data_IF_787782693081
#
_entry.id   IF_787782693081
#
_cell.length_a   1.000
_cell.length_b   1.000
_cell.length_c   1.000
_cell.angle_alpha   90.00
_cell.angle_beta   90.00
_cell.angle_gamma   90.00
#
_symmetry.space_group_name_H-M   'P 1'
#
loop_
_entity.id
_entity.type
_entity.pdbx_description
1 polymer ?
#
# COMPACT_ATOMS: atom_id res chain seq x y z
N UNK A 1 -17.65 0.29 0.95
CA UNK A 1 -17.20 0.71 2.54
C UNK A 1 -18.85 0.92 3.16
N UNK A 2 -18.53 0.40 4.28
CA UNK A 2 -20.37 0.12 4.73
C UNK A 2 -20.64 1.88 5.39
N UNK A 3 -21.93 2.42 5.06
CA UNK A 3 -22.31 2.97 5.89
C UNK A 3 -22.05 3.31 7.24
N UNK A 4 -21.66 2.61 7.95
CA UNK A 4 -21.68 2.59 9.64
C UNK A 4 -20.10 2.60 9.68
N UNK A 5 -19.55 2.10 8.88
CA UNK A 5 -17.96 3.02 8.91
C UNK A 5 -17.55 4.24 8.87
N UNK A 6 -18.43 4.97 8.03
CA UNK A 6 -18.36 6.40 7.92
C UNK A 6 -19.27 7.26 9.12
N UNK A 7 -19.81 6.44 9.88
CA UNK A 7 -20.54 7.34 10.66
C UNK A 7 -19.45 6.83 11.85
N UNK A 8 -19.15 6.34 12.11
CA UNK A 8 -17.89 5.87 13.04
C UNK A 8 -16.59 6.88 13.16
N UNK A 9 -16.61 7.28 11.42
CA UNK A 9 -15.39 8.19 11.83
C UNK A 9 -16.12 9.48 11.88
N UNK A 10 -17.21 9.53 11.33
CA UNK A 10 -17.68 10.70 11.51
C UNK A 10 -17.65 11.53 13.01
N UNK A 11 -18.58 10.22 14.09
CA UNK A 11 -18.48 10.20 15.29
C UNK A 11 -17.35 10.50 15.84
N UNK A 12 -16.16 9.89 16.18
CA UNK A 12 -15.22 10.36 16.38
C UNK A 12 -14.25 11.43 16.07
N UNK A 13 -14.15 11.91 14.96
CA UNK A 13 -13.87 13.01 14.35
C UNK A 13 -13.98 14.35 15.22
N UNK A 14 -15.79 13.96 15.41
CA UNK A 14 -16.76 14.69 16.05
C UNK A 14 -16.25 15.36 17.75
N UNK A 15 -15.27 14.39 18.42
CA UNK A 15 -14.96 14.20 19.54
C UNK A 15 -13.62 14.09 20.05
N UNK A 16 -12.64 15.20 19.71
CA UNK A 16 -10.99 15.29 19.38
C UNK A 16 -10.86 15.04 20.80
N UNK A 17 -11.06 14.62 21.85
CA UNK A 17 -10.38 13.93 22.79
C UNK A 17 -10.66 12.08 22.64
N UNK A 18 -11.94 11.87 22.10
CA UNK A 18 -11.67 10.30 22.01
C UNK A 18 -10.67 9.64 20.68
N UNK A 19 -10.50 10.66 19.48
CA UNK A 19 -10.08 10.92 18.46
C UNK A 19 -8.30 10.82 18.89
N UNK A 20 -7.53 11.33 19.69
CA UNK A 20 -6.43 11.59 19.99
C UNK A 20 -6.22 10.26 20.63
N UNK A 21 -7.15 9.59 21.61
CA UNK A 21 -7.44 8.48 22.38
C UNK A 21 -7.08 7.08 21.71
N UNK A 22 -7.87 7.30 20.38
CA UNK A 22 -7.64 6.07 19.45
C UNK A 22 -6.43 6.11 19.13
N UNK A 23 -5.98 7.50 18.37
CA UNK A 23 -4.67 7.46 17.38
C UNK A 23 -3.54 7.36 18.56
N UNK A 24 -3.38 7.23 20.00
CA UNK A 24 -2.93 7.16 21.14
C UNK A 24 -2.58 5.42 20.91
N UNK A 25 -4.01 4.74 21.13
CA UNK A 25 -4.26 3.18 20.84
C UNK A 25 -3.55 2.90 19.96
N UNK A 26 -3.53 3.11 18.72
CA UNK A 26 -3.08 2.76 17.36
C UNK A 26 -2.03 2.88 17.07
N UNK A 27 -1.39 3.95 17.99
CA UNK A 27 0.53 4.15 17.69
C UNK A 27 0.75 3.38 18.82
N UNK A 28 0.82 3.41 19.87
CA UNK A 28 1.04 2.13 21.07
C UNK A 28 1.05 1.07 21.12
N UNK A 29 0.38 0.54 19.76
CA UNK A 29 0.51 -0.25 19.03
C UNK A 29 1.39 -0.83 17.89
N UNK A 30 1.16 -0.23 17.19
CA UNK A 30 2.14 -0.38 15.91
C UNK A 30 3.22 0.26 15.70
N UNK A 31 3.75 1.65 16.50
CA UNK A 31 5.36 1.35 16.83
C UNK A 31 5.70 0.76 17.06
N UNK A 32 5.54 0.05 18.24
CA UNK A 32 6.38 -1.00 19.01
C UNK A 32 6.68 -2.13 17.88
N UNK A 33 5.41 -2.97 17.75
CA UNK A 33 5.01 -4.11 16.44
C UNK A 33 5.52 -3.71 15.54
N UNK A 34 5.54 -2.73 14.70
CA UNK A 34 5.93 -2.89 13.04
C UNK A 34 6.52 -1.51 13.03
N UNK A 35 7.31 -0.97 13.78
CA UNK A 35 7.99 0.24 13.69
C UNK A 35 7.54 1.47 13.10
N UNK A 36 6.04 1.49 13.20
CA UNK A 36 5.24 2.51 12.76
C UNK A 36 5.82 3.79 12.13
N UNK A 37 5.75 4.54 11.18
CA UNK A 37 5.92 6.09 11.44
C UNK A 37 4.84 6.93 10.40
N UNK A 38 3.81 6.63 10.92
CA UNK A 38 2.44 6.77 11.39
C UNK A 38 2.21 8.25 10.17
N UNK A 39 2.35 7.42 8.96
CA UNK A 39 1.72 8.11 7.62
C UNK A 39 0.89 8.37 7.46
N UNK A 40 -0.25 8.02 8.14
CA UNK A 40 -1.84 8.06 8.22
C UNK A 40 -2.69 7.26 7.00
N UNK A 41 -1.99 6.60 5.97
CA UNK A 41 -2.50 5.33 5.01
C UNK A 41 -1.86 4.48 5.32
N UNK A 42 -2.12 3.42 6.05
CA UNK A 42 -1.46 2.38 6.08
C UNK A 42 -1.68 1.05 5.38
N UNK A 43 -0.29 0.35 4.27
CA UNK A 43 -0.09 -0.76 3.86
C UNK A 43 0.54 -1.82 4.07
N UNK A 44 0.27 -2.16 5.02
CA UNK A 44 0.65 -2.98 6.21
C UNK A 44 1.07 -4.34 6.04
N UNK A 45 -0.79 -4.66 5.47
CA UNK A 45 -1.18 -6.06 4.84
C UNK A 45 -0.19 -6.32 4.08
N UNK A 46 0.17 -5.63 2.55
CA UNK A 46 0.62 -5.92 1.21
C UNK A 46 1.86 -6.30 1.71
N UNK A 47 2.84 -5.06 2.68
CA UNK A 47 4.23 -5.31 2.60
C UNK A 47 4.59 -6.16 3.82
N UNK A 48 3.76 -7.19 3.96
CA UNK A 48 4.15 -8.80 4.51
C UNK A 48 4.48 -7.89 5.99
N UNK A 49 3.64 -7.49 6.39
CA UNK A 49 3.67 -6.50 7.82
C UNK A 49 5.02 -5.83 8.12
N UNK A 50 5.67 -5.43 7.19
CA UNK A 50 6.88 -4.57 7.27
C UNK A 50 6.61 -3.08 6.83
N UNK A 51 6.82 -1.57 7.88
CA UNK A 51 6.23 -0.55 7.46
C UNK A 51 7.41 -0.10 6.58
N UNK A 52 6.69 0.06 5.11
CA UNK A 52 7.63 0.86 3.97
C UNK A 52 8.36 2.06 4.29
N UNK A 53 7.62 3.21 4.86
CA UNK A 53 7.92 4.36 5.23
C UNK A 53 8.88 4.55 6.52
N UNK A 54 9.96 3.60 6.75
CA UNK A 54 11.50 3.02 7.58
C UNK A 54 12.15 3.25 6.73
N UNK A 55 12.02 3.41 5.13
CA UNK A 55 12.86 3.92 3.95
C UNK A 55 13.37 4.91 4.00
N UNK A 56 14.81 5.59 3.98
CA UNK A 56 15.15 7.04 4.45
C UNK A 56 14.16 7.58 2.93
N UNK A 57 14.23 7.22 2.11
CA UNK A 57 13.63 7.61 0.84
C UNK A 57 12.18 8.11 1.32
N UNK A 58 11.88 7.39 2.26
CA UNK A 58 10.09 7.09 2.32
C UNK A 58 9.39 6.52 1.04
N UNK A 59 9.54 5.90 0.89
CA UNK A 59 9.05 5.34 -0.53
C UNK A 59 7.54 4.27 -0.16
N UNK A 60 6.44 4.22 -0.83
CA UNK A 60 5.85 4.23 -1.10
C UNK A 60 5.51 2.59 -1.56
N UNK A 61 6.02 2.90 -2.55
CA UNK A 61 6.40 1.51 -3.95
C UNK A 61 8.08 1.64 -3.94
N UNK A 62 8.50 0.52 -3.90
CA UNK A 62 9.94 -0.09 -4.18
C UNK A 62 10.15 -1.36 -5.24
N UNK A 63 10.83 -1.89 -5.47
CA UNK A 63 12.52 -1.31 -4.53
C UNK A 63 13.27 -0.12 -5.54
N UNK A 64 13.73 0.89 -5.10
CA UNK A 64 13.98 1.81 -5.59
C UNK A 64 15.76 2.15 -6.22
N UNK A 65 15.68 0.58 -6.58
CA UNK A 65 17.00 0.18 -7.25
C UNK A 65 18.47 0.69 -6.43
N UNK A 66 18.62 0.98 -5.53
CA UNK A 66 19.42 1.59 -4.52
C UNK A 66 19.48 0.30 -3.40
N UNK A 67 19.46 -1.15 -3.73
CA UNK A 67 19.41 -2.45 -3.03
C UNK A 67 20.79 -2.36 -3.43
N UNK A 68 21.80 -2.62 -2.41
CA UNK A 68 23.43 -3.20 -2.83
C UNK A 68 23.38 -4.81 -3.11
N UNK A 69 24.10 -5.21 -3.56
CA UNK A 69 23.82 -7.03 -4.14
C UNK A 69 23.54 -8.03 -2.61
N UNK A 70 24.36 -7.32 -1.89
CA UNK A 70 24.32 -7.90 -0.35
C UNK A 70 23.00 -7.81 0.37
N UNK A 71 21.81 -6.97 -0.06
CA UNK A 71 20.36 -6.68 0.18
C UNK A 71 20.39 -5.00 1.18
N UNK A 72 21.77 -4.55 1.28
CA UNK A 72 21.89 -3.64 2.30
C UNK A 72 21.54 -2.16 1.45
N UNK A 73 21.25 -1.25 2.00
CA UNK A 73 20.68 -0.03 1.55
C UNK A 73 21.57 0.80 1.28
N UNK A 74 21.33 1.60 0.09
CA UNK A 74 22.25 2.55 -0.43
C UNK A 74 22.76 3.37 0.44
N UNK A 75 21.65 4.24 1.50
CA UNK A 75 21.98 5.42 1.90
C UNK A 75 22.64 4.58 3.10
N UNK A 76 22.11 3.89 3.81
CA UNK A 76 22.23 2.88 5.26
C UNK A 76 23.05 2.14 4.58
N UNK A 77 24.43 2.25 4.88
CA UNK A 77 24.94 0.47 4.31
C UNK A 77 25.46 -0.62 5.89
N UNK A 78 25.09 -0.25 6.78
CA UNK A 78 25.20 -0.83 8.10
C UNK A 78 23.36 -1.51 8.13
N UNK A 79 22.23 -1.43 7.65
CA UNK A 79 21.28 -1.85 7.28
C UNK A 79 20.90 -2.48 6.69
N UNK A 80 19.87 -3.65 6.21
CA UNK A 80 19.18 -3.95 5.40
C UNK A 80 18.23 -3.43 4.46
N UNK A 81 17.88 -2.88 3.40
CA UNK A 81 16.94 -2.61 2.76
C UNK A 81 15.43 -2.75 3.37
N UNK A 82 14.92 -1.76 3.63
CA UNK A 82 13.61 -2.41 4.04
C UNK A 82 12.35 -2.93 2.68
N UNK A 83 12.72 -2.74 1.72
CA UNK A 83 12.18 -3.31 0.34
C UNK A 83 12.82 -4.62 0.11
N UNK A 84 13.95 -5.02 0.31
CA UNK A 84 14.59 -6.12 0.55
C UNK A 84 13.85 -6.93 1.39
N UNK A 85 13.94 -6.35 2.87
CA UNK A 85 13.27 -6.98 3.75
C UNK A 85 11.10 -7.79 3.55
N UNK A 86 10.68 -6.75 2.87
CA UNK A 86 9.35 -6.83 2.43
C UNK A 86 9.31 -7.84 1.45
N UNK A 87 9.90 -7.68 0.53
CA UNK A 87 10.49 -9.06 -0.47
C UNK A 87 10.62 -10.41 0.28
N UNK A 88 11.43 -10.34 1.36
CA UNK A 88 11.65 -11.50 1.54
C UNK A 88 10.90 -12.20 2.86
N UNK A 89 10.12 -11.59 3.47
CA UNK A 89 8.79 -11.85 4.07
C UNK A 89 7.87 -12.21 3.52
N UNK A 90 7.35 -11.29 2.39
CA UNK A 90 6.46 -12.12 1.34
C UNK A 90 6.68 -13.56 0.61
N UNK A 91 8.14 -13.08 0.29
CA UNK A 91 8.24 -14.97 -0.13
C UNK A 91 8.13 -15.71 0.91
N UNK A 92 8.56 -15.23 2.02
CA UNK A 92 8.01 -16.81 3.39
C UNK A 92 6.61 -16.66 3.42
N UNK A 93 5.69 -15.70 3.03
CA UNK A 93 4.35 -15.65 3.69
C UNK A 93 3.78 -15.74 2.06
N UNK A 94 4.43 -16.35 1.06
CA UNK A 94 3.50 -16.96 0.23
C UNK A 94 2.71 -15.83 -0.86
N UNK A 95 3.52 -14.12 -0.91
CA UNK A 95 2.28 -13.27 -1.15
C UNK A 95 3.10 -12.23 -1.79
N UNK A 96 4.17 -12.66 -2.38
CA UNK A 96 4.76 -11.84 -3.58
C UNK A 96 4.53 -10.84 -4.65
N UNK A 97 2.74 -12.09 -5.09
CA UNK A 97 1.82 -11.10 -5.85
C UNK A 97 1.61 -9.35 -5.02
N UNK A 98 1.42 -9.42 -3.92
CA UNK A 98 0.68 -8.65 -3.48
C UNK A 98 1.79 -6.76 -3.71
N UNK A 99 2.86 -7.48 -3.95
CA UNK A 99 3.50 -6.73 -3.75
C UNK A 99 3.54 -5.93 -5.47
N UNK A 100 3.11 -6.46 -6.42
CA UNK A 100 3.13 -6.26 -8.13
C UNK A 100 1.93 -5.18 -8.14
N UNK A 101 1.26 -4.77 -6.88
CA UNK A 101 0.36 -3.69 -7.01
C UNK A 101 0.64 -2.67 -6.63
N UNK A 102 0.14 -1.68 -7.56
CA UNK A 102 0.83 0.00 -7.17
C UNK A 102 0.11 0.84 -6.15
N UNK A 103 0.69 1.23 -5.54
CA UNK A 103 -0.24 1.83 -4.34
C UNK A 103 0.19 3.74 -4.91
N UNK A 104 -1.30 4.35 -4.70
CA UNK A 104 -1.24 5.97 -4.44
C UNK A 104 -0.04 6.51 -3.34
N UNK A 105 0.88 7.68 -4.06
CA UNK A 105 1.53 8.19 -3.39
C UNK A 105 1.04 8.30 -1.77
N UNK A 106 1.98 8.65 -1.28
CA UNK A 106 1.80 9.21 0.56
C UNK A 106 0.98 10.67 0.48
N UNK A 107 0.08 10.73 1.04
CA UNK A 107 -0.39 12.54 1.25
C UNK A 107 -0.29 12.57 2.70
N UNK A 108 1.02 13.55 2.20
CA UNK A 108 1.42 14.26 3.68
C UNK A 108 0.78 15.11 4.72
N UNK A 109 -0.35 14.79 3.98
CA UNK A 109 -2.08 15.97 5.07
C UNK A 109 -2.00 14.99 6.22
N UNK A 110 -2.05 13.61 5.81
CA UNK A 110 -2.91 12.81 6.35
C UNK A 110 -1.37 12.36 7.47
N UNK A 111 -0.52 12.75 7.37
CA UNK A 111 0.45 12.32 8.71
C UNK A 111 0.36 12.41 9.99
N UNK A 112 0.39 12.01 10.98
CA UNK A 112 0.50 11.74 12.31
C UNK A 112 -1.28 11.52 12.96
N UNK A 113 -2.00 11.15 11.72
CA UNK A 113 -3.40 11.22 11.48
C UNK A 113 -3.84 9.63 11.95
N UNK A 114 -4.74 9.01 12.58
CA UNK A 114 -5.11 7.99 12.29
C UNK A 114 -5.34 6.80 10.94
N UNK A 115 -4.95 5.73 10.65
CA UNK A 115 -4.93 5.59 9.19
C UNK A 115 -5.97 4.53 9.49
N UNK A 116 -6.66 4.19 10.41
CA UNK A 116 -8.06 3.58 10.49
C UNK A 116 -9.52 4.43 10.10
N UNK A 117 -9.29 5.54 11.16
CA UNK A 117 -9.93 6.93 10.72
C UNK A 117 -9.95 7.40 9.02
N UNK A 118 -8.85 7.17 8.26
CA UNK A 118 -9.28 7.78 7.67
C UNK A 118 -9.38 6.59 6.21
N UNK A 119 -9.06 5.44 6.73
CA UNK A 119 -10.04 4.10 6.02
C UNK A 119 -11.42 3.86 5.85
N UNK A 120 -12.06 4.63 7.11
CA UNK A 120 -12.54 4.53 7.56
C UNK A 120 -14.05 5.79 7.16
N UNK A 121 -13.60 6.78 7.24
CA UNK A 121 -13.77 8.13 6.44
C UNK A 121 -13.71 7.84 4.91
N UNK A 122 -12.93 7.01 4.62
CA UNK A 122 -13.12 6.55 2.78
C UNK A 122 -12.10 7.81 2.05
N UNK A 123 -11.19 8.53 3.25
CA UNK A 123 -10.16 9.39 2.71
C UNK A 123 -9.00 8.58 1.97
N UNK A 124 -8.48 7.27 2.40
CA UNK A 124 -7.91 6.59 1.87
C UNK A 124 -8.57 5.50 0.82
N UNK A 125 -8.00 5.24 -0.41
CA UNK A 125 -8.60 4.06 -1.39
C UNK A 125 -8.85 2.78 -0.49
N UNK A 126 -9.89 1.85 -0.39
CA UNK A 126 -9.58 0.54 -0.04
C UNK A 126 -8.52 -0.47 -1.10
N UNK A 127 -7.64 -0.63 -0.30
CA UNK A 127 -6.40 -1.54 -0.37
C UNK A 127 -6.46 -2.26 -2.22
N UNK A 128 -7.81 -3.01 -1.91
CA UNK A 128 -8.30 -4.35 -2.74
C UNK A 128 -9.58 -3.53 -4.19
N UNK A 129 -9.57 -2.20 -4.11
CA UNK A 129 -10.25 -1.84 -5.24
C UNK A 129 -9.82 -1.43 -5.87
N UNK A 130 -8.62 -0.91 -6.10
CA UNK A 130 -7.32 -0.87 -7.36
C UNK A 130 -7.57 -2.56 -7.97
N UNK A 131 -7.83 -3.56 -7.34
CA UNK A 131 -8.07 -4.55 -8.10
C UNK A 131 -9.11 -4.55 -9.16
N UNK A 132 -10.53 -4.24 -8.38
CA UNK A 132 -11.33 -4.00 -9.33
C UNK A 132 -10.90 -3.06 -10.93
N UNK A 133 -10.73 -1.83 -10.22
CA UNK A 133 -10.57 -0.78 -11.56
C UNK A 133 -9.16 -1.57 -12.65
N UNK A 134 -8.18 -2.30 -12.16
CA UNK A 134 -6.96 -2.63 -12.86
C UNK A 134 -7.82 -4.11 -13.60
N UNK A 135 -8.33 -4.67 -12.96
CA UNK A 135 -9.27 -6.13 -13.49
C UNK A 135 -10.14 -5.39 -14.36
N UNK A 136 -11.08 -3.96 -14.56
CA UNK A 136 -11.39 -4.07 -15.45
C UNK A 136 -11.07 -3.11 -16.18
N UNK A 137 -9.98 -2.44 -16.34
CA UNK A 137 -8.88 -1.58 -16.85
C UNK A 137 -8.35 -3.16 -18.21
N UNK A 138 -7.64 -4.42 -17.41
CA UNK A 138 -7.48 -5.12 -18.27
C UNK A 138 -8.53 -6.40 -19.01
N UNK A 139 -9.51 -6.32 -18.47
CA UNK A 139 -10.85 -6.52 -19.34
C UNK A 139 -10.98 -5.56 -20.42
N UNK A 140 -10.75 -4.77 -20.56
CA UNK A 140 -11.41 -3.51 -21.30
C UNK A 140 -9.97 -3.82 -22.35
N UNK A 141 -8.82 -4.11 -21.64
CA UNK A 141 -7.59 -4.59 -22.88
C UNK A 141 -7.62 -5.17 -23.50
N UNK A 142 -7.67 -6.38 -22.94
CA UNK A 142 -8.11 -7.62 -23.85
C UNK A 142 -9.31 -7.68 -24.87
N UNK A 143 -10.25 -6.96 -24.75
CA UNK A 143 -11.48 -7.19 -25.38
C UNK A 143 -10.90 -5.93 -26.45
N UNK A 144 -10.24 -5.10 -26.52
CA UNK A 144 -9.89 -3.94 -27.45
C UNK A 144 -8.81 -4.97 -28.47
N UNK A 145 -8.29 -5.34 -27.83
CA UNK A 145 -6.80 -6.35 -28.33
C UNK A 145 -7.34 -7.68 -29.35
N UNK A 146 -8.36 -8.13 -28.75
CA UNK A 146 -9.20 -9.21 -29.29
C UNK A 146 -10.34 -8.61 -30.87
N UNK A 147 -10.74 -7.58 -30.20
CA UNK A 147 -11.59 -6.56 -31.45
C UNK A 147 -10.75 -6.21 -32.91
N UNK A 148 -9.44 -5.66 -32.40
CA UNK A 148 -8.21 -5.26 -33.15
C UNK A 148 -7.68 -6.68 -34.24
N UNK A 149 -7.57 -7.62 -33.21
CA UNK A 149 -6.77 -8.90 -34.32
C UNK A 149 -8.31 -9.34 -34.71
N UNK A 150 -9.77 -9.41 -34.84
CA UNK A 150 -10.38 -10.06 -35.81
C UNK A 150 -10.78 -8.56 -36.70
N UNK A 151 -10.14 -7.60 -36.18
CA UNK A 151 -10.68 -6.43 -37.97
C UNK A 151 -9.37 -6.69 -38.75
N UNK A 152 -7.73 -7.01 -37.80
CA UNK A 152 -6.39 -7.16 -38.57
C UNK A 152 -6.11 -8.27 -38.24
N UNK A 153 -6.90 -9.61 -38.88
CA UNK A 153 -5.55 -11.31 -39.39
C UNK A 153 -4.79 -11.22 -39.06
N UNK A 154 -4.13 -11.69 -38.35
CA UNK A 154 -2.34 -11.92 -38.67
C UNK A 154 -2.42 -12.60 -39.62
N UNK A 155 -1.80 -12.56 -40.81
CA UNK A 155 -1.23 -13.34 -42.01
C UNK A 155 -0.81 -14.27 -41.77
N UNK A 156 -1.16 -15.77 -42.27
CA UNK A 156 -0.73 -17.41 -41.80
C UNK A 156 0.71 -16.95 -42.15
N UNK A 157 1.67 -17.52 -41.19
CA UNK A 157 3.24 -17.35 -41.11
C UNK A 157 3.56 -18.41 -42.17
N UNK A 158 4.21 -18.37 -43.15
CA UNK A 158 4.87 -19.21 -44.08
C UNK A 158 5.68 -20.38 -43.57
#
# INVERSE_FOLDING_TARGET
MSKLSERVAAFTERHPTLYKCFLLAENAFKKPVFRCQDCGQCVLSYNAFTCCMRCPKQLRNGPCGGTREDGHCEVYPERHCIWWLIYERSKKLGRVSKLQKYHIPVDRRLEHTSAWMNMFAGRILPLDLGNKFDEEKEAKKDEAVAAKRKENPKPPVK
#
